data_IF_305350377199
#
_entry.id   IF_305350377199
#
_cell.length_a   1.000
_cell.length_b   1.000
_cell.length_c   1.000
_cell.angle_alpha   90.00
_cell.angle_beta   90.00
_cell.angle_gamma   90.00
#
_symmetry.space_group_name_H-M   'P 1'
#
loop_
_entity.id
_entity.type
_entity.pdbx_description
1 polymer ?
#
# COMPACT_ATOMS: atom_id res chain seq x y z
N UNK A 1 -6.90 1.53 -12.65
CA UNK A 1 -7.33 1.97 -11.54
C UNK A 1 -8.13 3.50 -11.12
N UNK A 2 -9.26 3.52 -10.77
CA UNK A 2 -10.10 5.15 -10.63
C UNK A 2 -9.17 5.71 -9.35
N UNK A 3 -9.30 7.31 -9.81
CA UNK A 3 -8.81 8.57 -8.96
C UNK A 3 -10.23 8.58 -8.07
N UNK A 4 -9.79 7.60 -6.83
CA UNK A 4 -10.98 7.80 -5.54
C UNK A 4 -10.92 8.84 -4.81
N UNK A 5 -9.13 9.41 -4.50
CA UNK A 5 -8.99 10.29 -3.50
C UNK A 5 -9.57 9.74 -2.14
N UNK A 6 -8.37 9.66 -1.42
CA UNK A 6 -8.16 9.18 0.09
C UNK A 6 -8.07 10.27 1.12
N UNK A 7 -9.09 10.62 2.10
CA UNK A 7 -8.56 11.04 3.21
C UNK A 7 -8.66 10.12 4.38
N UNK A 8 -7.34 9.63 5.03
CA UNK A 8 -7.44 8.59 6.17
C UNK A 8 -7.66 9.61 7.26
N UNK A 9 -8.94 8.80 7.24
CA UNK A 9 -9.65 9.49 8.87
C UNK A 9 -9.76 8.09 9.42
N UNK A 10 -10.04 7.93 10.84
CA UNK A 10 -10.20 7.02 11.80
C UNK A 10 -11.59 6.99 11.82
N UNK A 11 -11.83 5.79 11.15
CA UNK A 11 -13.02 4.92 11.16
C UNK A 11 -13.60 3.95 12.26
N UNK A 12 -12.84 3.84 13.09
CA UNK A 12 -13.22 2.69 14.11
C UNK A 12 -13.70 3.39 15.51
N UNK A 13 -15.01 2.66 15.61
CA UNK A 13 -16.23 3.48 16.38
C UNK A 13 -15.46 3.85 17.89
N UNK A 14 -14.83 2.62 18.66
CA UNK A 14 -14.67 3.33 20.04
C UNK A 14 -13.19 4.23 19.82
N UNK A 15 -12.70 4.31 18.70
CA UNK A 15 -11.43 5.16 19.04
C UNK A 15 -11.93 6.56 18.71
N UNK A 16 -13.43 6.92 17.80
CA UNK A 16 -13.66 8.07 17.35
C UNK A 16 -14.35 8.73 18.79
N UNK A 17 -15.14 7.65 19.82
CA UNK A 17 -15.91 7.65 21.01
C UNK A 17 -14.59 8.55 21.60
N UNK A 18 -13.42 8.23 21.93
CA UNK A 18 -12.66 8.49 22.68
C UNK A 18 -12.08 9.61 22.19
N UNK A 19 -11.56 10.11 20.72
CA UNK A 19 -11.54 11.01 19.93
C UNK A 19 -12.08 11.97 19.45
N UNK A 20 -12.87 12.76 19.94
CA UNK A 20 -14.38 13.53 19.55
C UNK A 20 -13.93 14.82 18.58
N UNK A 21 -12.35 14.98 18.74
CA UNK A 21 -11.24 15.78 17.50
C UNK A 21 -10.98 15.41 16.16
N UNK A 22 -11.11 14.09 16.33
CA UNK A 22 -11.55 13.50 15.08
C UNK A 22 -12.51 12.98 14.19
N UNK A 23 -13.34 13.18 15.01
CA UNK A 23 -15.14 13.16 14.46
C UNK A 23 -15.65 14.31 13.97
N UNK A 24 -14.88 14.23 12.48
CA UNK A 24 -15.21 15.55 11.50
C UNK A 24 -16.68 14.65 11.39
N UNK A 25 -17.88 15.86 11.03
CA UNK A 25 -18.92 15.69 10.47
C UNK A 25 -18.97 15.29 8.98
N UNK A 26 -20.06 14.12 8.71
CA UNK A 26 -20.01 14.41 7.03
C UNK A 26 -20.96 15.68 6.39
N UNK A 27 -20.59 15.81 5.37
CA UNK A 27 -20.94 16.96 4.43
C UNK A 27 -21.95 16.18 3.40
N UNK A 28 -22.71 16.75 2.59
CA UNK A 28 -23.19 16.61 1.79
C UNK A 28 -22.22 16.50 0.56
N UNK A 29 -21.94 15.25 -0.04
CA UNK A 29 -21.40 14.58 -1.21
C UNK A 29 -20.05 14.22 -0.85
N UNK A 30 -20.44 14.09 0.53
CA UNK A 30 -18.91 12.96 1.24
C UNK A 30 -19.78 11.52 1.31
N UNK A 31 -18.58 10.47 1.09
CA UNK A 31 -18.65 8.60 0.62
C UNK A 31 -17.88 8.40 1.47
N UNK A 32 -18.79 7.46 2.33
CA UNK A 32 -17.90 6.76 3.23
C UNK A 32 -17.66 5.06 2.87
N UNK A 33 -16.79 4.41 3.04
CA UNK A 33 -16.21 3.26 2.03
C UNK A 33 -16.10 1.86 3.10
N UNK A 34 -16.51 1.18 3.58
CA UNK A 34 -16.26 0.45 4.54
C UNK A 34 -15.95 -1.18 3.74
N UNK A 35 -14.85 -1.52 3.47
CA UNK A 35 -14.51 -3.21 2.52
C UNK A 35 -15.10 -3.86 3.19
N UNK A 36 -15.19 -4.97 2.53
CA UNK A 36 -15.01 -6.63 3.61
C UNK A 36 -13.64 -6.71 3.80
N UNK A 37 -13.16 -7.13 4.70
CA UNK A 37 -11.97 -7.56 5.23
C UNK A 37 -11.20 -8.44 4.07
N UNK A 38 -10.44 -8.10 3.45
CA UNK A 38 -9.22 -8.84 2.33
C UNK A 38 -8.44 -9.93 3.05
N UNK A 39 -8.49 -11.20 2.09
CA UNK A 39 -7.87 -12.08 2.78
C UNK A 39 -6.18 -12.19 2.00
N UNK A 40 -5.99 -11.56 1.35
CA UNK A 40 -4.66 -11.25 0.44
C UNK A 40 -4.02 -9.73 0.88
N UNK A 41 -2.43 -10.42 0.20
CA UNK A 41 -1.65 -9.20 -0.01
C UNK A 41 -1.22 -8.88 -1.15
N UNK A 42 -1.51 -7.80 -1.63
CA UNK A 42 -1.16 -7.30 -3.43
C UNK A 42 0.10 -6.89 -3.85
N UNK A 43 1.25 -7.65 -4.77
CA UNK A 43 1.74 -7.16 -4.88
C UNK A 43 1.91 -6.30 -6.41
N UNK A 44 2.40 -5.61 -6.41
CA UNK A 44 2.12 -4.22 -8.14
C UNK A 44 3.74 -3.53 -8.40
N UNK A 45 3.58 -2.61 -9.21
CA UNK A 45 4.63 -2.04 -9.73
C UNK A 45 6.02 -2.54 -11.24
N UNK A 46 6.75 -2.68 -10.55
CA UNK A 46 7.61 -3.30 -11.09
C UNK A 46 7.67 -5.12 -11.22
N UNK A 47 6.55 -5.34 -11.70
CA UNK A 47 6.40 -6.92 -11.53
C UNK A 47 6.01 -7.70 -13.17
N UNK A 48 5.76 -8.52 -13.37
CA UNK A 48 5.74 -9.07 -15.02
C UNK A 48 4.09 -9.07 -15.27
N UNK A 49 3.49 -9.24 -13.93
CA UNK A 49 1.72 -8.98 -13.46
C UNK A 49 1.81 -9.05 -12.08
N UNK A 50 0.52 -7.89 -11.30
CA UNK A 50 0.24 -8.20 -10.35
C UNK A 50 -0.15 -9.11 -9.27
N UNK A 51 0.27 -9.29 -8.67
CA UNK A 51 0.20 -10.80 -7.61
C UNK A 51 -0.58 -10.35 -6.65
N UNK A 52 -1.76 -11.33 -6.42
CA UNK A 52 -2.89 -11.37 -5.21
C UNK A 52 -2.49 -12.64 -4.14
N UNK A 53 -1.53 -12.24 -3.30
CA UNK A 53 -1.13 -13.74 -2.36
C UNK A 53 -2.39 -13.60 -0.82
N UNK A 54 -2.45 -15.32 -1.08
CA UNK A 54 -2.39 -15.22 0.56
C UNK A 54 -2.05 -14.41 1.84
N UNK A 55 -2.72 -13.86 2.59
CA UNK A 55 -2.43 -13.26 3.46
C UNK A 55 -1.90 -14.52 4.73
N UNK A 56 -0.66 -14.26 5.11
CA UNK A 56 -0.35 -15.38 6.27
C UNK A 56 0.33 -14.38 7.64
N UNK A 57 -0.29 -14.64 8.48
CA UNK A 57 0.45 -13.70 10.29
C UNK A 57 1.59 -13.65 10.18
N UNK A 58 2.02 -12.46 10.49
CA UNK A 58 3.24 -11.64 10.59
C UNK A 58 4.51 -12.24 9.84
N UNK A 59 3.83 -12.82 8.85
CA UNK A 59 4.75 -12.47 7.01
C UNK A 59 5.42 -11.47 6.84
N UNK A 60 6.70 -11.44 6.80
CA UNK A 60 7.36 -10.03 6.69
C UNK A 60 7.08 -9.71 4.71
N UNK A 61 7.33 -8.62 4.89
CA UNK A 61 6.82 -7.90 3.14
C UNK A 61 7.93 -8.47 2.22
N UNK A 62 9.13 -8.45 2.68
CA UNK A 62 10.11 -9.42 1.71
C UNK A 62 9.50 -10.93 1.03
N UNK A 63 8.95 -11.50 1.56
CA UNK A 63 8.48 -13.06 1.53
C UNK A 63 7.58 -13.18 0.48
N UNK A 64 6.52 -12.02 0.55
CA UNK A 64 5.20 -11.99 -0.12
C UNK A 64 5.99 -11.42 -1.60
N UNK A 65 7.03 -10.05 -1.72
CA UNK A 65 7.62 -9.64 -2.72
C UNK A 65 8.21 -11.06 -3.66
N UNK A 66 9.07 -11.72 -3.17
CA UNK A 66 9.49 -13.14 -3.86
C UNK A 66 8.85 -13.86 -4.36
N UNK A 67 7.52 -14.34 -3.86
CA UNK A 67 6.44 -14.96 -4.69
C UNK A 67 6.10 -14.05 -5.75
N UNK A 68 6.27 -13.19 -6.28
CA UNK A 68 5.47 -12.11 -7.29
C UNK A 68 6.85 -12.99 -8.37
N UNK A 69 6.73 -12.73 -9.64
CA UNK A 69 7.91 -12.43 -10.81
C UNK A 69 8.11 -10.82 -10.53
N UNK A 70 9.13 -10.58 -10.98
CA UNK A 70 9.63 -9.58 -11.14
C UNK A 70 9.93 -9.13 -12.50
N UNK A 71 10.09 -7.65 -12.55
CA UNK A 71 10.68 -7.17 -13.69
C UNK A 71 12.24 -6.72 -13.76
N UNK A 72 13.17 -6.94 -15.18
CA UNK A 72 14.71 -6.76 -14.99
C UNK A 72 14.28 -5.34 -14.38
N UNK A 73 13.84 -4.47 -14.55
CA UNK A 73 14.11 -3.00 -13.78
C UNK A 73 13.26 -2.87 -12.34
N UNK A 74 12.96 -4.09 -11.63
CA UNK A 74 12.89 -3.73 -10.25
C UNK A 74 13.85 -3.61 -9.25
N UNK A 75 13.73 -2.68 -8.37
CA UNK A 75 14.67 -2.30 -7.47
C UNK A 75 14.99 -3.64 -6.56
N UNK A 76 16.35 -3.97 -6.74
CA UNK A 76 16.78 -4.47 -5.52
C UNK A 76 17.48 -4.26 -4.39
N UNK A 77 16.77 -2.98 -3.57
CA UNK A 77 17.88 -2.20 -2.89
C UNK A 77 16.37 -2.28 -1.88
N UNK A 78 15.08 -1.87 -2.45
CA UNK A 78 14.14 -1.15 -1.68
C UNK A 78 12.43 -1.59 -2.18
N UNK A 79 11.77 -1.63 -1.22
CA UNK A 79 10.16 -2.02 -1.75
C UNK A 79 9.29 -0.94 -0.57
N UNK A 80 8.25 -0.51 -1.53
CA UNK A 80 6.92 0.76 0.03
C UNK A 80 6.12 -0.63 0.18
N UNK A 81 5.42 -0.67 1.75
CA UNK A 81 4.55 -1.19 1.93
C UNK A 81 3.73 -0.39 2.57
N UNK A 82 2.47 -0.67 1.85
CA UNK A 82 1.23 0.51 2.11
C UNK A 82 0.39 -0.45 2.67
N UNK A 83 0.15 -0.22 3.81
CA UNK A 83 -1.25 -0.61 4.81
C UNK A 83 -2.76 -0.06 4.30
N UNK A 84 -3.58 -1.10 5.19
CA UNK A 84 -5.04 -0.69 4.20
C UNK A 84 -5.14 0.46 4.78
N UNK A 85 -4.90 0.95 6.05
CA UNK A 85 -5.24 2.28 7.04
C UNK A 85 -4.63 3.90 5.69
N UNK A 86 -4.00 3.64 4.75
CA UNK A 86 -2.92 4.43 3.84
C UNK A 86 -1.55 4.69 4.34
N UNK A 87 -1.67 4.12 5.50
CA UNK A 87 0.26 4.42 5.97
C UNK A 87 1.36 4.16 4.78
N UNK A 88 1.92 4.40 4.18
CA UNK A 88 3.14 4.02 3.27
C UNK A 88 4.13 4.78 3.85
N UNK A 89 5.56 3.51 3.36
CA UNK A 89 6.90 3.33 4.04
C UNK A 89 7.27 2.73 3.36
N UNK A 90 8.81 2.90 2.60
CA UNK A 90 9.64 2.06 2.47
C UNK A 90 10.64 1.54 3.30
N UNK A 91 10.90 0.69 2.76
CA UNK A 91 11.59 -0.18 3.43
C UNK A 91 12.85 -0.87 2.54
N UNK A 92 14.47 -0.86 3.21
CA UNK A 92 15.01 -1.58 2.61
C UNK A 92 15.12 -3.18 2.70
N UNK A 93 15.29 -3.97 1.52
CA UNK A 93 15.51 -5.15 1.30
C UNK A 93 16.57 -5.78 1.27
N UNK A 94 17.77 -5.13 0.62
CA UNK A 94 19.00 -5.72 0.27
C UNK A 94 19.79 -6.32 1.41
N UNK A 95 21.11 -6.82 1.37
CA UNK A 95 21.96 -6.84 2.86
C UNK A 95 22.21 -5.84 3.20
N UNK A 96 22.76 -4.58 2.81
CA UNK A 96 23.22 -3.59 3.21
C UNK A 96 22.59 -2.41 3.26
N UNK A 97 20.98 -2.89 3.47
CA UNK A 97 20.35 -1.61 3.59
C UNK A 97 18.88 -2.37 4.40
N UNK A 98 18.80 -3.23 5.21
CA UNK A 98 17.93 -4.40 5.38
C UNK A 98 17.29 -3.69 6.60
N UNK A 99 15.78 -3.63 6.50
CA UNK A 99 14.88 -2.80 7.43
C UNK A 99 14.93 -4.59 8.07
N UNK A 100 14.33 -3.78 9.59
CA UNK A 100 13.68 -4.59 10.72
C UNK A 100 12.54 -5.80 9.74
N UNK A 101 12.07 -6.93 9.76
CA UNK A 101 10.64 -7.51 9.11
C UNK A 101 9.12 -6.33 9.49
N UNK A 102 8.78 -6.61 8.34
CA UNK A 102 7.88 -5.70 8.27
C UNK A 102 6.26 -6.37 8.74
N UNK A 103 5.81 -7.17 9.22
CA UNK A 103 3.93 -7.59 9.12
C UNK A 103 3.19 -6.81 8.46
N UNK A 104 2.55 -7.52 7.35
CA UNK A 104 1.11 -6.82 6.90
C UNK A 104 0.06 -7.02 7.44
N UNK A 105 -0.93 -5.96 7.28
CA UNK A 105 -2.01 -6.21 7.47
C UNK A 105 -2.87 -7.26 5.99
N UNK A 106 -3.84 -7.69 6.45
CA UNK A 106 -4.73 -8.41 5.12
C UNK A 106 -5.26 -7.20 4.57
N UNK A 107 -5.36 -6.91 3.28
CA UNK A 107 -5.46 -6.10 2.14
C UNK A 107 -4.21 -4.82 2.20
N UNK A 108 -3.06 -5.40 2.58
CA UNK A 108 -2.11 -4.14 2.42
C UNK A 108 -1.52 -4.47 1.15
N UNK A 109 -0.69 -3.54 0.28
CA UNK A 109 -0.32 -4.10 -0.86
C UNK A 109 1.29 -3.52 -0.71
N UNK A 110 2.03 -4.22 -1.29
CA UNK A 110 3.31 -3.83 -1.58
C UNK A 110 3.37 -3.33 -3.09
N UNK A 111 4.45 -1.93 -3.07
CA UNK A 111 4.82 -1.34 -4.50
C UNK A 111 5.99 -2.22 -4.85
N UNK A 112 6.42 -2.34 -5.78
CA UNK A 112 8.04 -2.71 -6.32
C UNK A 112 8.34 -1.47 -6.96
N UNK A 113 9.23 -0.94 -6.54
CA UNK A 113 9.88 0.63 -7.24
C UNK A 113 10.60 -0.40 -8.63
N UNK A 114 10.86 1.08 -9.82
CA UNK A 114 12.32 0.96 -10.10
C UNK A 114 12.93 1.05 -9.80
N UNK A 115 14.51 0.50 -9.67
CA UNK A 115 15.40 0.59 -9.53
C UNK A 115 15.91 1.92 -9.58
N UNK A 116 16.79 2.32 -8.51
CA UNK A 116 16.76 4.00 -8.44
C UNK A 116 18.26 4.35 -9.25
N UNK A 117 18.55 3.68 -9.75
CA UNK A 117 19.63 3.13 -10.31
C UNK A 117 19.17 4.01 -12.20
N UNK A 118 17.95 3.32 -12.53
CA UNK A 118 17.51 4.24 -13.97
C UNK A 118 16.29 5.15 -13.96
N UNK A 119 16.04 5.78 -12.88
CA UNK A 119 15.02 6.66 -13.07
C UNK A 119 15.70 8.14 -12.36
N UNK A 120 16.58 7.57 -11.18
CA UNK A 120 17.14 9.13 -10.73
C UNK A 120 17.79 10.11 -11.38
N UNK A 121 17.58 10.33 -12.70
CA UNK A 121 18.38 11.27 -13.28
C UNK A 121 16.97 12.29 -14.25
N UNK A 122 16.24 11.13 -13.95
CA UNK A 122 14.83 11.63 -15.35
C UNK A 122 13.61 11.87 -14.23
N UNK A 123 13.45 10.96 -13.33
CA UNK A 123 12.42 11.37 -12.60
C UNK A 123 12.51 10.79 -10.98
N UNK A 124 13.32 11.54 -10.01
CA UNK A 124 13.81 11.19 -8.81
C UNK A 124 12.64 11.16 -7.83
N UNK A 125 11.47 11.19 -8.19
CA UNK A 125 9.91 11.34 -6.98
C UNK A 125 9.31 10.22 -7.61
N UNK A 126 9.72 9.66 -8.92
CA UNK A 126 8.42 8.93 -9.19
C UNK A 126 8.33 7.76 -8.55
N UNK A 127 8.94 6.87 -7.84
CA UNK A 127 8.52 6.11 -6.94
C UNK A 127 7.54 6.36 -5.57
N UNK A 128 8.38 7.36 -5.07
CA UNK A 128 7.37 8.01 -4.07
C UNK A 128 6.18 8.48 -4.25
N UNK A 129 6.00 9.36 -5.34
CA UNK A 129 4.81 9.31 -5.96
C UNK A 129 3.87 8.59 -6.31
N UNK A 130 4.43 7.88 -6.96
CA UNK A 130 3.62 6.08 -7.05
C UNK A 130 3.42 5.43 -5.84
N UNK A 131 4.37 5.45 -4.91
CA UNK A 131 3.34 5.03 -3.74
C UNK A 131 2.61 5.48 -2.53
N UNK A 132 2.46 6.82 -2.73
CA UNK A 132 1.86 8.12 -2.35
C UNK A 132 0.16 8.11 -3.11
N UNK A 133 0.28 7.69 -4.76
CA UNK A 133 -0.60 7.91 -5.37
C UNK A 133 -1.61 6.48 -4.83
N UNK A 134 -0.88 5.49 -4.71
CA UNK A 134 -1.10 4.05 -4.45
C UNK A 134 -1.65 3.86 -3.06
N UNK A 135 -0.90 4.88 -1.98
CA UNK A 135 -1.34 4.84 -0.70
C UNK A 135 -3.24 5.44 -0.71
N UNK A 136 -3.33 5.92 -1.31
CA UNK A 136 -4.78 6.52 -1.83
C UNK A 136 -5.88 6.17 -2.70
N UNK A 137 -5.63 4.89 -2.70
CA UNK A 137 -6.70 4.16 -3.51
C UNK A 137 -7.18 3.11 -2.33
N UNK A 138 -8.40 3.07 -2.72
CA UNK A 138 -9.79 2.42 -1.52
C UNK A 138 -9.94 0.71 -2.14
N UNK A 139 -9.56 -0.27 -0.92
CA UNK A 139 -10.03 -1.91 -1.53
C UNK A 139 -11.12 -1.97 -2.34
N UNK A 140 -11.13 -3.18 -2.52
CA UNK A 140 -12.69 -3.64 -3.32
C UNK A 140 -13.52 -3.46 -2.38
N UNK A 141 -14.92 -2.96 -2.76
CA UNK A 141 -16.05 -2.37 -1.82
C UNK A 141 -17.19 -2.32 -2.20
N UNK A 142 -18.01 -2.43 -1.67
CA UNK A 142 -19.50 -2.41 -2.29
C UNK A 142 -20.01 -1.11 -2.91
N UNK A 143 -20.10 -0.85 -4.13
CA UNK A 143 -20.56 0.77 -4.66
C UNK A 143 -19.38 1.38 -4.92
N UNK A 144 -17.92 0.72 -4.62
CA UNK A 144 -16.38 1.37 -5.29
C UNK A 144 -16.51 0.49 -7.30
N UNK A 145 -17.50 1.15 -8.01
CA UNK A 145 -16.94 1.30 -9.60
C UNK A 145 -15.68 0.81 -9.90
N UNK A 146 -15.16 -0.29 -10.50
CA UNK A 146 -13.93 -0.10 -11.36
C UNK A 146 -14.15 0.31 -12.56
#
# INVERSE_FOLDING_TARGET
MPVTGREVQLLEPRSLEAARRQDRPARAGDRLIYPSRPQTVTVTGAVAQPCAIPHVAMQDARIYRSQCALLPAASPDDLYVIQPDGRAAKIGIALWNRSAPVALAPGAMIYVPIAGSAVRSIAPDINDEAARFLATQVLDAPGVSN
#
